data_IF_774636390561
#
_entry.id   IF_774636390561
#
_cell.length_a   1.000
_cell.length_b   1.000
_cell.length_c   1.000
_cell.angle_alpha   90.00
_cell.angle_beta   90.00
_cell.angle_gamma   90.00
#
_symmetry.space_group_name_H-M   'P 1'
#
loop_
_entity.id
_entity.type
_entity.pdbx_description
1 polymer ?
#
# COMPACT_ATOMS: atom_id res chain seq x y z
N UNK A 1 14.07 -19.93 8.57
CA UNK A 1 12.59 -19.81 9.11
C UNK A 1 12.56 -18.55 7.51
N UNK A 2 12.40 -18.36 6.29
CA UNK A 2 12.23 -17.67 5.43
C UNK A 2 11.25 -16.68 5.63
N UNK A 3 12.15 -15.77 5.13
CA UNK A 3 11.06 -14.35 5.17
C UNK A 3 9.84 -14.42 4.58
N UNK A 4 8.91 -13.56 4.98
CA UNK A 4 7.53 -13.38 3.98
C UNK A 4 7.84 -12.49 2.95
N UNK A 5 8.01 -12.68 1.56
CA UNK A 5 7.99 -11.56 0.23
C UNK A 5 6.75 -11.57 -0.50
N UNK A 6 6.46 -10.30 -0.44
CA UNK A 6 5.77 -10.06 -1.49
C UNK A 6 6.01 -9.01 -2.54
N UNK A 7 5.91 -9.72 -4.02
CA UNK A 7 6.72 -9.21 -4.92
C UNK A 7 5.48 -8.33 -5.89
N UNK A 8 5.38 -6.99 -6.00
CA UNK A 8 4.67 -6.07 -6.53
C UNK A 8 4.85 -6.02 -8.18
N UNK A 9 3.88 -6.10 -8.87
CA UNK A 9 4.69 -5.93 -10.38
C UNK A 9 4.33 -4.28 -10.93
N UNK A 10 5.49 -3.69 -11.17
CA UNK A 10 5.28 -2.54 -11.58
C UNK A 10 5.20 -2.16 -13.10
N UNK A 11 4.27 -1.34 -14.13
CA UNK A 11 4.86 -0.70 -14.92
C UNK A 11 5.99 -0.16 -15.56
N UNK A 12 6.55 -1.19 -16.70
CA UNK A 12 8.02 -0.51 -17.20
C UNK A 12 8.75 -0.61 -15.63
N UNK A 13 8.73 -1.42 -14.78
CA UNK A 13 9.87 -0.96 -13.87
C UNK A 13 10.43 -2.14 -13.60
N UNK A 14 11.48 -2.73 -13.05
CA UNK A 14 11.64 -3.85 -11.64
C UNK A 14 10.87 -4.14 -10.99
N UNK A 15 10.35 -5.15 -10.76
CA UNK A 15 8.89 -5.56 -9.53
C UNK A 15 9.84 -4.98 -8.39
N UNK A 16 8.52 -4.36 -7.38
CA UNK A 16 8.86 -3.74 -6.43
C UNK A 16 8.76 -4.90 -4.97
N UNK A 17 9.71 -5.97 -4.01
CA UNK A 17 9.95 -6.64 -3.46
C UNK A 17 9.85 -6.05 -1.93
N UNK A 18 8.89 -6.41 -1.47
CA UNK A 18 8.42 -6.14 0.22
C UNK A 18 8.64 -7.43 0.77
N UNK A 19 9.80 -7.14 1.84
CA UNK A 19 10.38 -8.30 3.07
C UNK A 19 9.29 -7.86 4.06
N UNK A 20 8.59 -8.86 4.94
CA UNK A 20 7.84 -9.15 5.61
C UNK A 20 8.25 -9.80 6.96
N UNK A 21 8.67 -9.12 8.11
CA UNK A 21 9.06 -9.94 9.28
C UNK A 21 8.11 -11.53 9.53
N UNK A 22 8.47 -12.22 10.29
CA UNK A 22 7.83 -13.68 10.05
C UNK A 22 7.52 -14.19 11.99
N UNK A 23 6.32 -14.40 11.92
CA UNK A 23 5.36 -14.65 11.53
C UNK A 23 4.85 -13.51 11.23
N UNK A 24 3.67 -13.16 10.49
CA UNK A 24 3.00 -11.65 10.29
C UNK A 24 1.90 -11.87 11.32
N UNK A 25 1.47 -10.61 11.84
CA UNK A 25 0.88 -10.80 13.05
C UNK A 25 -0.45 -9.56 12.21
N UNK A 26 -1.88 -9.63 12.45
CA UNK A 26 -3.12 -8.80 12.28
C UNK A 26 -1.90 -7.05 12.64
N UNK A 27 -1.71 -6.80 13.37
CA UNK A 27 -1.01 -5.70 13.95
C UNK A 27 0.01 -5.14 13.07
N UNK A 28 0.70 -6.47 12.90
CA UNK A 28 2.10 -5.30 11.94
C UNK A 28 1.70 -5.72 10.03
N UNK A 29 0.25 -6.50 9.75
CA UNK A 29 0.25 -6.33 8.34
C UNK A 29 -1.27 -5.06 8.64
N UNK A 30 -1.40 -4.15 9.30
CA UNK A 30 -1.90 -3.29 10.05
C UNK A 30 -1.55 -1.84 9.99
N UNK A 31 -0.05 -2.31 10.58
CA UNK A 31 0.69 -1.32 10.19
C UNK A 31 1.27 -0.73 9.43
N UNK A 32 1.30 -2.47 7.77
CA UNK A 32 2.10 -1.82 7.07
C UNK A 32 1.06 -1.19 6.11
N UNK A 33 -0.47 -1.68 6.16
CA UNK A 33 -1.41 -0.86 4.78
C UNK A 33 -1.45 0.41 5.78
N UNK A 34 -1.25 0.57 6.50
CA UNK A 34 -1.24 2.65 7.15
C UNK A 34 0.36 3.40 6.62
N UNK A 35 1.49 2.75 6.67
CA UNK A 35 2.79 3.20 5.89
C UNK A 35 2.46 3.49 4.79
N UNK A 36 1.75 2.02 4.25
CA UNK A 36 2.05 2.61 2.53
C UNK A 36 0.70 3.06 2.24
N UNK A 37 -0.72 3.44 2.07
CA UNK A 37 -1.27 4.52 2.17
C UNK A 37 -1.19 6.07 2.48
N UNK A 38 -0.42 6.02 3.94
CA UNK A 38 0.41 7.54 4.26
C UNK A 38 1.58 8.15 2.88
N UNK A 39 2.45 6.87 2.66
CA UNK A 39 3.55 6.87 1.94
C UNK A 39 2.85 7.22 0.40
N UNK A 40 1.95 6.76 -0.39
CA UNK A 40 1.53 6.70 -1.41
C UNK A 40 1.01 8.24 -2.03
N UNK A 41 -0.19 8.25 -0.67
CA UNK A 41 -0.58 9.69 -0.24
C UNK A 41 0.48 11.08 -0.26
N UNK A 42 1.80 10.94 0.41
CA UNK A 42 2.55 12.18 0.42
C UNK A 42 3.53 12.15 -1.36
N UNK A 43 3.23 10.70 -1.92
CA UNK A 43 3.90 10.49 -3.09
C UNK A 43 2.97 11.36 -4.30
N UNK A 44 1.75 10.98 -3.76
CA UNK A 44 0.31 11.70 -4.95
C UNK A 44 0.58 13.25 -4.48
N UNK A 45 0.67 13.86 -3.85
CA UNK A 45 0.67 15.06 -3.11
C UNK A 45 1.70 15.64 -3.50
N UNK A 46 3.11 15.31 -3.46
CA UNK A 46 4.09 15.65 -4.31
C UNK A 46 4.59 15.70 -5.25
N UNK A 47 3.45 15.13 -6.40
CA UNK A 47 3.98 14.68 -7.53
C UNK A 47 2.55 15.42 -8.56
N UNK A 48 2.04 16.71 -7.46
CA UNK A 48 1.55 17.45 -7.83
C UNK A 48 -0.10 17.06 -8.31
N UNK A 49 -0.61 16.34 -7.66
CA UNK A 49 -1.95 15.61 -8.24
C UNK A 49 -2.77 16.36 -7.63
N UNK A 50 -3.46 17.12 -8.59
CA UNK A 50 -4.90 17.82 -8.49
C UNK A 50 -5.79 16.92 -8.81
N UNK A 51 -6.99 17.19 -8.28
CA UNK A 51 -7.74 16.33 -8.08
C UNK A 51 -8.38 14.77 -7.74
N UNK A 52 -9.16 14.19 -7.08
CA UNK A 52 -9.00 12.95 -6.78
C UNK A 52 -9.15 12.28 -8.36
N UNK A 53 -8.59 11.15 -8.40
CA UNK A 53 -8.22 10.48 -9.89
C UNK A 53 -9.67 9.84 -9.10
N UNK A 54 -10.13 8.76 -10.03
CA UNK A 54 -11.53 7.38 -9.90
C UNK A 54 -10.37 6.38 -9.28
N UNK A 55 -9.13 6.25 -9.67
CA UNK A 55 -8.65 5.43 -8.67
C UNK A 55 -8.94 5.58 -6.90
N UNK A 56 -8.73 7.14 -6.66
CA UNK A 56 -8.12 7.29 -5.48
C UNK A 56 -9.69 7.24 -4.49
N UNK A 57 -10.82 7.34 -5.42
CA UNK A 57 -12.11 7.45 -4.90
C UNK A 57 -12.45 5.66 -4.66
N UNK A 58 -11.92 4.96 -5.40
CA UNK A 58 -12.20 3.43 -5.34
C UNK A 58 -11.32 3.12 -4.52
N UNK A 59 -9.84 3.18 -3.91
CA UNK A 59 -9.60 2.42 -2.97
C UNK A 59 -9.63 3.34 -1.76
N UNK A 60 -9.97 4.63 -1.64
CA UNK A 60 -10.93 5.11 -0.13
C UNK A 60 -12.12 4.26 0.17
N UNK A 61 -13.01 3.82 -0.61
CA UNK A 61 -14.37 2.77 -0.79
C UNK A 61 -13.27 1.80 -0.01
N UNK A 62 -12.70 1.09 -0.56
CA UNK A 62 -12.02 -0.33 -0.23
C UNK A 62 -11.45 0.05 1.03
N UNK A 63 -11.09 0.89 1.25
CA UNK A 63 -10.83 1.22 2.73
C UNK A 63 -11.31 1.36 3.92
N UNK A 64 -12.59 1.90 3.24
CA UNK A 64 -13.90 1.90 4.49
C UNK A 64 -14.27 0.58 4.73
N UNK A 65 -14.45 -0.54 3.62
CA UNK A 65 -15.06 -1.40 3.81
C UNK A 65 -13.90 -2.29 5.00
N UNK A 66 -12.84 -2.23 4.55
CA UNK A 66 -11.96 -3.25 5.35
C UNK A 66 -11.68 -2.43 6.96
N UNK A 67 -12.21 -1.28 6.82
CA UNK A 67 -12.72 -1.07 8.63
C UNK A 67 -13.70 -0.89 9.59
N UNK A 68 -14.35 -1.89 9.09
CA UNK A 68 -16.01 -3.05 9.27
C UNK A 68 -16.17 -3.90 10.03
#
# INVERSE_FOLDING_TARGET
MTPFQLTLPLPASDPAVLTLPQPPTNASLHALELALAGGLQALRRELGGGEPDAGDIEYDSWLQVLRH
#
